data_IF_466473502938
#
_entry.id   IF_466473502938
#
_cell.length_a   1.000
_cell.length_b   1.000
_cell.length_c   1.000
_cell.angle_alpha   90.00
_cell.angle_beta   90.00
_cell.angle_gamma   90.00
#
_symmetry.space_group_name_H-M   'P 1'
#
loop_
_entity.id
_entity.type
_entity.pdbx_description
1 polymer ?
#
# COMPACT_ATOMS: atom_id res chain seq x y z
N UNK A 1 17.37 38.17 -18.07
CA UNK A 1 17.85 38.50 -16.82
C UNK A 1 18.05 37.43 -15.57
N UNK A 2 19.87 37.01 -15.59
CA UNK A 2 19.58 35.79 -15.09
C UNK A 2 19.03 35.95 -12.78
N UNK A 3 18.35 34.94 -12.61
CA UNK A 3 18.29 35.57 -11.00
C UNK A 3 19.07 34.48 -10.34
N UNK A 4 20.27 34.40 -9.98
CA UNK A 4 21.25 33.93 -9.53
C UNK A 4 20.73 33.60 -7.94
N UNK A 5 20.12 32.93 -7.77
CA UNK A 5 19.62 32.86 -6.16
C UNK A 5 20.40 31.87 -5.50
N UNK A 6 21.18 32.75 -4.47
CA UNK A 6 21.72 31.69 -3.38
C UNK A 6 20.89 30.09 -3.44
N UNK A 7 21.57 29.23 -3.87
CA UNK A 7 21.14 27.94 -3.56
C UNK A 7 21.23 28.02 -1.39
N UNK A 8 20.92 28.62 -0.41
CA UNK A 8 21.55 27.96 0.53
C UNK A 8 21.37 26.32 1.12
N UNK A 9 22.57 25.81 1.33
CA UNK A 9 22.40 24.05 1.46
C UNK A 9 21.59 23.97 2.82
N UNK A 10 20.79 22.95 1.85
CA UNK A 10 19.35 23.08 3.15
C UNK A 10 20.30 22.06 4.43
N UNK A 11 19.74 22.94 5.48
CA UNK A 11 20.31 22.27 6.92
C UNK A 11 20.58 20.81 6.77
N UNK A 12 21.75 20.29 7.33
CA UNK A 12 22.00 19.09 7.61
C UNK A 12 20.86 18.15 8.87
N UNK A 13 19.94 17.66 8.01
CA UNK A 13 19.00 16.66 8.53
C UNK A 13 17.88 17.43 8.50
N UNK A 14 16.70 16.17 8.57
CA UNK A 14 15.43 16.51 8.02
C UNK A 14 14.64 16.95 9.79
N UNK A 15 13.59 17.82 9.80
CA UNK A 15 13.33 18.28 10.89
C UNK A 15 12.84 16.81 11.65
N UNK A 16 12.88 17.25 13.08
CA UNK A 16 12.66 15.74 13.83
C UNK A 16 11.25 15.42 13.34
N UNK A 17 10.02 16.47 13.56
CA UNK A 17 8.87 15.77 13.07
C UNK A 17 8.75 15.55 11.48
N UNK A 18 9.52 16.00 10.79
CA UNK A 18 8.97 15.19 9.33
C UNK A 18 10.18 13.45 9.40
N UNK A 19 10.97 13.64 10.06
CA UNK A 19 11.77 12.04 10.46
C UNK A 19 11.11 11.22 11.09
N UNK A 20 9.98 11.75 12.00
CA UNK A 20 8.94 11.02 12.75
C UNK A 20 7.73 10.41 11.61
N UNK A 21 7.34 11.32 11.10
CA UNK A 21 6.49 11.01 10.26
C UNK A 21 6.97 9.99 8.85
N UNK A 22 8.31 10.33 8.62
CA UNK A 22 8.69 9.82 7.10
C UNK A 22 8.80 8.09 7.96
N UNK A 23 9.67 8.00 9.32
CA UNK A 23 9.48 6.35 10.04
C UNK A 23 7.85 5.95 10.43
N UNK A 24 7.13 6.25 10.33
CA UNK A 24 5.59 6.02 10.44
C UNK A 24 5.02 5.68 9.39
N UNK A 25 5.46 6.91 8.02
CA UNK A 25 4.91 6.48 6.86
C UNK A 25 5.01 5.07 6.26
N UNK A 26 6.81 5.03 6.35
CA UNK A 26 7.29 3.84 6.23
C UNK A 26 7.41 2.57 6.86
N UNK A 27 6.60 2.52 8.09
CA UNK A 27 6.08 1.86 9.28
C UNK A 27 5.03 0.99 7.87
N UNK A 28 4.10 2.32 7.67
CA UNK A 28 2.79 2.32 7.39
C UNK A 28 2.68 0.92 6.12
N UNK A 29 3.44 1.70 4.94
CA UNK A 29 3.80 0.90 4.10
C UNK A 29 4.54 -0.14 4.02
N UNK A 30 5.10 -0.61 5.37
CA UNK A 30 6.05 -2.21 5.34
C UNK A 30 4.96 -2.92 5.67
N UNK A 31 3.88 -2.54 6.60
CA UNK A 31 2.70 -3.41 7.06
C UNK A 31 1.65 -3.93 6.33
N UNK A 32 1.36 -2.51 4.96
CA UNK A 32 0.54 -2.52 3.92
C UNK A 32 1.10 -3.63 3.13
N UNK A 33 2.52 -3.65 3.12
CA UNK A 33 3.39 -4.94 1.77
C UNK A 33 3.13 -6.19 2.53
N UNK A 34 3.12 -6.23 3.69
CA UNK A 34 3.30 -7.61 4.76
C UNK A 34 1.67 -8.05 4.44
N UNK A 35 0.09 -6.94 4.42
CA UNK A 35 -1.09 -7.30 4.57
C UNK A 35 -0.92 -7.91 3.08
N UNK A 36 -0.52 -7.90 2.12
CA UNK A 36 -0.56 -7.46 0.73
C UNK A 36 0.35 -9.25 0.57
N UNK A 37 1.52 -9.48 0.93
CA UNK A 37 2.10 -10.54 1.06
C UNK A 37 1.01 -11.64 1.99
N UNK A 38 0.76 -11.33 2.75
CA UNK A 38 -0.47 -12.55 3.49
C UNK A 38 -1.78 -12.75 2.66
N UNK A 39 -2.24 -11.55 1.96
CA UNK A 39 -3.18 -12.00 1.25
C UNK A 39 -2.71 -13.25 0.02
N UNK A 40 -1.87 -12.81 -0.89
CA UNK A 40 -1.10 -13.90 -1.53
C UNK A 40 -0.67 -15.29 -1.00
N UNK A 41 -0.51 -14.83 0.19
CA UNK A 41 -0.33 -16.26 0.50
C UNK A 41 -1.81 -17.38 0.80
N UNK A 42 -2.27 -16.46 1.23
CA UNK A 42 -4.07 -17.04 1.74
C UNK A 42 -4.47 -17.61 -0.10
N UNK A 43 -4.52 -16.66 -0.82
CA UNK A 43 -4.97 -17.09 -2.15
C UNK A 43 -3.87 -18.24 -2.85
N UNK A 44 -2.49 -18.19 -2.68
CA UNK A 44 -1.85 -19.84 -3.04
C UNK A 44 -2.17 -20.87 -2.51
N UNK A 45 -1.97 -21.14 -0.97
CA UNK A 45 -2.47 -21.90 -0.37
C UNK A 45 -4.00 -22.19 0.16
N UNK A 46 -4.94 -21.48 -0.25
CA UNK A 46 -6.38 -21.38 -0.18
C UNK A 46 -6.47 -21.43 1.59
N UNK A 47 -5.94 -21.36 1.82
CA UNK A 47 -5.59 -20.53 3.75
C UNK A 47 -6.79 -19.58 3.92
N UNK A 48 -8.44 -19.59 4.81
CA UNK A 48 -9.08 -18.71 4.99
C UNK A 48 -8.18 -18.69 6.70
N UNK A 49 -7.88 -17.52 7.45
CA UNK A 49 -7.67 -17.28 8.67
C UNK A 49 -8.37 -16.12 8.97
N UNK A 50 -8.17 -15.39 10.36
CA UNK A 50 -8.99 -13.78 10.88
C UNK A 50 -7.98 -12.76 10.71
N UNK A 51 -6.68 -13.14 10.30
CA UNK A 51 -5.59 -12.32 9.78
C UNK A 51 -6.22 -11.81 8.25
N UNK A 52 -6.89 -12.40 7.94
CA UNK A 52 -7.09 -12.52 6.35
C UNK A 52 -7.81 -11.48 6.15
N UNK A 53 -8.83 -11.13 7.39
CA UNK A 53 -9.75 -10.18 6.72
C UNK A 53 -8.94 -9.07 7.51
N UNK A 54 -8.24 -8.75 8.67
CA UNK A 54 -7.69 -7.69 8.98
C UNK A 54 -6.66 -7.40 7.58
N UNK A 55 -5.91 -8.15 7.04
CA UNK A 55 -5.83 -7.97 5.74
C UNK A 55 -5.82 -6.81 4.28
N UNK A 56 -7.03 -7.46 4.24
CA UNK A 56 -7.87 -7.03 3.31
C UNK A 56 -8.52 -5.85 3.75
N UNK A 57 -8.85 -5.67 5.26
CA UNK A 57 -8.95 -4.36 5.47
C UNK A 57 -8.54 -2.95 5.46
N UNK A 58 -7.23 -3.76 5.92
CA UNK A 58 -6.60 -2.38 5.79
C UNK A 58 -6.19 -2.32 4.64
N UNK A 59 -5.82 -2.82 3.12
CA UNK A 59 -5.62 -2.53 1.58
C UNK A 59 -6.55 -1.88 1.46
N UNK A 60 -7.85 -2.14 1.98
CA UNK A 60 -9.23 -1.62 1.59
C UNK A 60 -9.03 -0.17 1.87
N UNK A 61 -8.83 0.20 3.71
CA UNK A 61 -8.57 1.60 3.74
C UNK A 61 -7.56 2.46 2.92
N UNK A 62 -6.37 1.87 2.76
CA UNK A 62 -5.16 2.39 2.20
C UNK A 62 -6.11 2.82 0.96
N UNK A 63 -6.48 1.83 -0.04
CA UNK A 63 -7.18 2.06 -1.52
C UNK A 63 -8.18 3.18 -1.22
N UNK A 64 -9.07 3.27 -0.51
CA UNK A 64 -10.18 4.24 0.12
C UNK A 64 -9.22 5.76 0.29
N UNK A 65 -8.22 5.91 0.88
CA UNK A 65 -7.27 6.80 1.16
C UNK A 65 -6.59 7.64 -0.48
N UNK A 66 -5.91 6.34 -1.07
CA UNK A 66 -5.73 6.98 -2.47
C UNK A 66 -6.86 7.36 -3.09
N UNK A 67 -8.02 6.73 -3.18
CA UNK A 67 -9.00 7.09 -4.15
C UNK A 67 -9.13 8.49 -3.32
N UNK A 68 -9.23 9.00 -2.28
CA UNK A 68 -9.69 10.14 -1.98
C UNK A 68 -8.39 11.40 -2.54
N UNK A 69 -7.39 10.60 -2.35
CA UNK A 69 -5.85 11.44 -2.71
C UNK A 69 -5.99 11.72 -4.01
N UNK A 70 -6.76 11.07 -5.38
CA UNK A 70 -6.75 11.49 -6.47
C UNK A 70 -5.57 10.40 -6.97
N UNK A 71 -5.33 9.17 -6.57
CA UNK A 71 -4.01 8.04 -6.61
C UNK A 71 -2.37 8.57 -5.98
N UNK A 72 -3.09 9.91 -5.40
CA UNK A 72 -1.59 10.58 -4.70
C UNK A 72 -1.75 9.81 -2.96
N UNK A 73 -0.76 9.49 -2.27
CA UNK A 73 -0.25 9.18 -0.52
C UNK A 73 -1.02 10.46 0.09
N UNK A 74 -1.99 10.02 0.80
CA UNK A 74 -2.57 10.89 1.79
C UNK A 74 -1.67 12.15 2.36
N UNK A 75 -0.42 10.79 3.28
CA UNK A 75 0.76 12.01 3.75
C UNK A 75 1.64 12.77 3.30
N UNK A 76 1.46 12.21 1.99
CA UNK A 76 2.31 13.28 1.21
C UNK A 76 2.46 14.99 1.08
N UNK A 77 1.04 15.36 1.29
CA UNK A 77 1.02 16.88 1.30
C UNK A 77 1.55 17.05 2.80
N UNK A 78 1.34 16.37 3.72
CA UNK A 78 1.49 16.47 5.35
C UNK A 78 3.43 16.76 5.72
N UNK A 79 4.22 15.81 4.95
CA UNK A 79 5.56 15.63 5.16
C UNK A 79 6.12 16.72 4.04
N UNK A 80 5.19 17.52 2.77
CA UNK A 80 6.11 18.11 2.27
C UNK A 80 6.12 19.63 3.10
N UNK A 81 4.55 19.81 3.96
CA UNK A 81 4.88 20.83 5.01
C UNK A 81 5.77 20.50 6.38
N UNK A 82 6.14 19.59 6.28
CA UNK A 82 6.76 19.39 7.61
C UNK A 82 8.74 19.37 7.39
N UNK A 83 8.49 19.59 6.22
CA UNK A 83 10.08 20.51 5.39
C UNK A 83 10.26 18.88 4.68
N UNK A 84 9.94 17.53 4.14
CA UNK A 84 10.48 16.19 3.24
C UNK A 84 9.65 16.37 2.04
N UNK A 85 10.20 17.14 1.15
CA UNK A 85 9.53 16.75 -0.24
C UNK A 85 9.38 15.52 -0.62
N UNK A 86 10.52 14.39 -0.41
CA UNK A 86 10.86 13.48 -0.77
C UNK A 86 9.91 12.30 -0.90
N UNK A 87 9.12 12.05 -1.89
CA UNK A 87 8.16 9.96 -1.69
C UNK A 87 8.54 9.59 -1.58
N UNK A 88 7.51 8.97 -0.26
CA UNK A 88 8.54 7.58 0.61
C UNK A 88 9.49 6.87 -0.61
N UNK A 89 8.42 6.22 -1.60
CA UNK A 89 9.12 5.10 -2.93
C UNK A 89 10.28 5.55 -3.79
N UNK A 90 10.53 6.86 -3.52
CA UNK A 90 11.80 7.59 -4.52
C UNK A 90 12.64 7.15 -3.34
N UNK A 91 12.89 7.43 -2.55
CA UNK A 91 13.95 6.67 -1.83
C UNK A 91 14.52 5.74 -1.68
N UNK A 92 14.14 4.40 -2.24
CA UNK A 92 14.09 3.05 -2.54
C UNK A 92 14.37 2.98 -4.20
N UNK A 93 13.36 3.80 -4.90
CA UNK A 93 13.47 3.58 -6.38
C UNK A 93 13.72 4.92 -7.62
N UNK A 94 13.90 4.60 -8.53
CA UNK A 94 13.81 5.68 -9.42
C UNK A 94 12.43 6.38 -9.71
N UNK A 95 12.10 7.68 -9.77
CA UNK A 95 11.26 8.21 -10.31
C UNK A 95 9.97 7.49 -11.23
N UNK A 96 10.04 7.09 -11.88
CA UNK A 96 9.41 6.00 -13.21
C UNK A 96 9.03 5.16 -12.66
N UNK A 97 9.95 4.70 -11.39
CA UNK A 97 9.48 3.07 -10.50
C UNK A 97 8.86 3.47 -9.75
N UNK A 98 8.93 4.73 -8.95
CA UNK A 98 8.32 5.15 -7.63
C UNK A 98 6.32 5.61 -8.15
N UNK A 99 6.31 6.34 -9.33
CA UNK A 99 5.12 6.76 -10.00
C UNK A 99 4.73 5.28 -10.53
N UNK A 100 5.23 4.25 -10.60
CA UNK A 100 4.52 3.00 -10.97
C UNK A 100 3.83 2.04 -9.83
N UNK A 101 4.61 2.14 -8.47
CA UNK A 101 4.70 1.60 -7.38
C UNK A 101 2.99 1.54 -7.04
N UNK A 102 2.24 2.41 -6.79
CA UNK A 102 0.90 2.11 -6.29
C UNK A 102 0.37 1.91 -7.74
N UNK A 103 0.00 2.35 -8.94
CA UNK A 103 -1.06 1.07 -9.15
C UNK A 103 -0.59 0.04 -9.35
N UNK A 104 0.43 -0.40 -9.56
CA UNK A 104 1.24 -1.45 -9.62
C UNK A 104 0.75 -3.06 -8.40
N UNK A 105 1.30 -2.23 -7.21
CA UNK A 105 0.71 -2.71 -5.76
C UNK A 105 -1.36 -2.72 -5.73
N UNK A 106 -1.90 -1.49 -6.16
CA UNK A 106 -3.22 -1.94 -6.56
C UNK A 106 -3.91 -2.74 -7.28
N UNK A 107 -3.25 -3.01 -8.36
CA UNK A 107 -3.22 -3.95 -9.34
C UNK A 107 -3.08 -5.49 -8.59
N UNK A 108 -2.03 -5.70 -7.96
CA UNK A 108 -1.74 -6.85 -7.39
C UNK A 108 -2.40 -7.72 -5.98
N UNK A 109 -3.26 -6.40 -5.47
CA UNK A 109 -3.87 -6.28 -4.24
C UNK A 109 -5.43 -6.91 -4.68
N UNK A 110 -5.45 -6.16 -5.77
CA UNK A 110 -7.09 -6.47 -6.15
C UNK A 110 -7.14 -7.79 -7.12
N UNK A 111 -5.99 -8.31 -7.73
CA UNK A 111 -6.00 -9.44 -8.35
C UNK A 111 -6.00 -10.69 -7.34
N UNK A 112 -4.82 -10.16 -5.68
CA UNK A 112 -5.02 -11.42 -4.62
C UNK A 112 -6.21 -11.46 -4.35
N UNK A 113 -7.02 -10.41 -3.74
CA UNK A 113 -8.30 -10.58 -3.13
C UNK A 113 -9.40 -11.27 -4.47
N UNK A 114 -9.07 -11.17 -5.43
CA UNK A 114 -10.62 -11.59 -6.49
C UNK A 114 -9.66 -13.37 -6.39
N UNK A 115 -8.72 -13.68 -6.15
CA UNK A 115 -8.15 -15.26 -6.67
C UNK A 115 -8.94 -15.43 -5.15
N UNK A 116 -8.76 -15.22 -3.72
CA UNK A 116 -9.39 -15.24 -3.09
C UNK A 116 -10.69 -15.34 -2.91
N UNK A 117 -11.56 -14.96 -3.47
CA UNK A 117 -13.07 -14.32 -3.40
C UNK A 117 -13.67 -15.88 -4.63
N UNK A 118 -13.01 -16.13 -5.67
CA UNK A 118 -12.94 -17.19 -6.53
C UNK A 118 -13.04 -18.20 -5.65
N UNK A 119 -12.32 -18.50 -5.11
CA UNK A 119 -11.83 -19.75 -4.27
C UNK A 119 -12.62 -19.97 -3.30
N UNK A 120 -13.53 -18.98 -2.75
CA UNK A 120 -14.04 -19.14 -1.63
C UNK A 120 -16.19 -19.81 -2.01
N UNK A 121 -15.73 -18.95 -3.20
CA UNK A 121 -17.28 -19.43 -4.04
C UNK A 121 -16.89 -20.66 -4.34
N UNK A 122 -15.78 -21.45 -4.68
CA UNK A 122 -16.22 -22.58 -5.14
C UNK A 122 -15.27 -23.32 -3.77
N UNK A 123 -15.31 -23.51 -3.11
CA UNK A 123 -15.39 -24.35 -1.74
C UNK A 123 -16.70 -24.32 -0.84
N UNK A 124 -17.67 -23.28 -1.47
CA UNK A 124 -18.99 -23.24 -0.75
C UNK A 124 -19.88 -23.99 -1.61
N UNK A 125 -19.32 -23.96 -2.92
CA UNK A 125 -20.39 -24.60 -4.04
C UNK A 125 -20.00 -26.37 -3.85
N UNK A 126 -18.52 -26.94 -3.60
CA UNK A 126 -18.49 -28.00 -3.12
C UNK A 126 -18.90 -28.50 -2.20
N UNK A 127 -19.07 -27.82 -1.15
CA UNK A 127 -19.63 -28.30 0.22
C UNK A 127 -20.86 -28.42 -0.16
N UNK A 128 -21.89 -27.80 -0.66
CA UNK A 128 -23.29 -27.73 -1.20
C UNK A 128 -23.52 -29.18 -2.00
N UNK A 129 -22.79 -29.54 -3.13
CA UNK A 129 -23.41 -30.72 -3.76
C UNK A 129 -22.82 -32.03 -2.80
N UNK A 130 -21.87 -31.85 -1.68
CA UNK A 130 -21.71 -33.29 -0.84
C UNK A 130 -23.17 -33.03 -0.02
N UNK A 131 -23.49 -32.25 0.76
CA UNK A 131 -25.08 -32.11 1.49
C UNK A 131 -26.01 -32.91 0.58
N UNK A 132 -26.07 -32.45 -0.25
CA UNK A 132 -27.25 -33.12 -1.46
C UNK A 132 -26.63 -34.59 -2.51
N UNK A 133 -26.30 -35.12 -1.48
CA UNK A 133 -26.32 -36.27 -2.87
C UNK A 133 -27.54 -37.03 -3.50
N UNK A 134 -27.33 -37.14 -4.84
CA UNK A 134 -28.31 -37.35 -5.84
C UNK A 134 -28.76 -39.13 -5.95
#
# INVERSE_FOLDING_TARGET
>A
MRHSGRMTPPPAGLPRRATALRLAHTGIAAAELAALGHVWACALTGRRDRWLAVSAGALAAEGLALVVGRGSCPLGPLQRRLGDPVPLFELVLPPRAAKAAVPVLTAAALAGLAVVAVRAIGDEFSTADRSYPS
#
